data_IF_288263522972
#
_entry.id   IF_288263522972
#
_cell.length_a   1.000
_cell.length_b   1.000
_cell.length_c   1.000
_cell.angle_alpha   90.00
_cell.angle_beta   90.00
_cell.angle_gamma   90.00
#
_symmetry.space_group_name_H-M   'P 1'
#
loop_
_entity.id
_entity.type
_entity.pdbx_description
1 polymer ?
#
# COMPACT_ATOMS: atom_id res chain seq x y z
N UNK A 1 30.95 -7.35 58.75
CA UNK A 1 30.48 -6.28 57.86
C UNK A 1 30.29 -6.76 56.45
N UNK A 2 29.11 -7.40 55.75
CA UNK A 2 29.55 -7.58 54.28
C UNK A 2 28.31 -6.88 53.30
N UNK A 3 29.08 -5.76 52.80
CA UNK A 3 28.40 -5.32 51.93
C UNK A 3 27.98 -6.43 50.85
N UNK A 4 27.53 -6.79 50.19
CA UNK A 4 26.91 -7.61 49.27
C UNK A 4 26.22 -6.83 47.92
N UNK A 5 27.60 -5.84 47.31
CA UNK A 5 27.26 -5.25 46.08
C UNK A 5 26.79 -5.85 45.07
N UNK A 6 25.12 -6.09 45.16
CA UNK A 6 24.79 -6.78 43.73
C UNK A 6 25.33 -5.72 42.50
N UNK A 7 26.01 -6.48 42.01
CA UNK A 7 25.85 -5.43 40.43
C UNK A 7 24.44 -6.51 39.79
N UNK A 8 23.46 -5.20 39.46
CA UNK A 8 22.84 -5.22 38.61
C UNK A 8 23.32 -5.17 37.97
N UNK A 9 23.35 -6.42 36.74
CA UNK A 9 23.94 -5.65 35.38
C UNK A 9 22.65 -4.97 34.30
N UNK A 10 22.70 -4.19 34.74
CA UNK A 10 21.19 -3.01 33.40
C UNK A 10 21.92 -3.80 31.93
N UNK A 11 20.63 -4.44 31.69
CA UNK A 11 20.60 -5.34 30.32
C UNK A 11 19.57 -4.28 30.11
N UNK A 12 20.80 -3.03 28.97
CA UNK A 12 20.44 -2.41 28.32
C UNK A 12 20.01 -3.53 26.73
N UNK A 13 18.70 -3.75 26.45
CA UNK A 13 18.45 -4.36 25.51
C UNK A 13 18.41 -2.79 24.40
N UNK A 14 19.11 -2.88 23.60
CA UNK A 14 19.26 -1.71 22.45
C UNK A 14 18.30 -2.76 21.74
N UNK A 15 17.01 -2.55 21.67
CA UNK A 15 16.12 -2.88 19.85
C UNK A 15 16.88 -2.16 19.28
N UNK A 16 17.08 -2.75 18.49
CA UNK A 16 18.05 -2.21 17.06
C UNK A 16 17.22 -1.08 16.11
N UNK A 17 17.52 0.48 15.70
CA UNK A 17 17.24 0.56 14.72
C UNK A 17 17.13 -0.39 13.36
N UNK A 18 17.56 -1.54 13.65
CA UNK A 18 17.40 -2.21 12.47
C UNK A 18 16.02 -2.59 11.77
N UNK A 19 15.29 -2.83 12.96
CA UNK A 19 14.11 -3.19 12.35
C UNK A 19 13.20 -2.00 11.14
N UNK A 20 13.48 -1.06 11.35
CA UNK A 20 13.00 -0.24 10.36
C UNK A 20 14.01 0.06 9.14
N UNK A 21 15.03 -0.47 8.90
CA UNK A 21 15.99 -0.46 7.80
C UNK A 21 15.41 -1.77 7.37
N UNK A 22 15.20 -2.82 8.05
CA UNK A 22 15.07 -4.45 7.50
C UNK A 22 13.64 -4.36 6.67
N UNK A 23 12.66 -3.46 7.32
CA UNK A 23 11.29 -3.44 6.80
C UNK A 23 10.88 -2.44 5.23
N UNK A 24 12.14 -1.94 5.48
CA UNK A 24 12.64 -0.82 4.00
C UNK A 24 12.95 -1.88 3.01
N UNK A 25 14.03 -2.69 3.22
CA UNK A 25 14.49 -3.34 2.40
C UNK A 25 13.52 -4.64 1.99
N UNK A 26 12.80 -5.28 3.08
CA UNK A 26 11.64 -6.22 2.77
C UNK A 26 10.48 -5.68 1.59
N UNK A 27 10.32 -4.24 1.73
CA UNK A 27 8.97 -4.02 0.93
C UNK A 27 9.55 -3.59 -0.26
N UNK A 28 10.01 -4.62 -1.42
CA UNK A 28 9.82 -4.45 -2.86
C UNK A 28 8.71 -3.38 -3.67
N UNK A 29 9.20 -2.78 -4.58
CA UNK A 29 8.58 -2.00 -5.48
C UNK A 29 7.31 -2.15 -6.15
N UNK A 30 7.02 -3.55 -6.44
CA UNK A 30 5.82 -4.25 -6.38
C UNK A 30 5.95 -5.37 -5.78
N UNK A 31 4.57 -4.95 -4.89
CA UNK A 31 4.07 -5.77 -3.62
C UNK A 31 2.79 -6.32 -3.59
N UNK A 32 2.45 -7.66 -3.54
CA UNK A 32 0.87 -7.92 -3.10
C UNK A 32 0.54 -7.41 -1.86
N UNK A 33 1.69 -7.18 -1.09
CA UNK A 33 0.87 -6.02 0.46
C UNK A 33 0.57 -4.71 -0.03
N UNK A 34 1.09 -4.01 -0.95
CA UNK A 34 -0.20 -2.72 -1.35
C UNK A 34 -1.12 -2.45 -1.65
N UNK A 35 -1.93 -4.07 -1.68
CA UNK A 35 -3.56 -4.85 -2.11
C UNK A 35 -3.95 -4.46 -1.00
N UNK A 36 -3.15 -5.89 -0.37
CA UNK A 36 -3.94 -6.72 0.81
C UNK A 36 -4.55 -5.52 2.35
N UNK A 37 -3.51 -4.30 2.24
CA UNK A 37 -3.57 -3.58 3.03
C UNK A 37 -4.77 -2.27 2.61
N UNK A 38 -5.53 -2.47 1.20
CA UNK A 38 -6.54 -1.80 1.10
C UNK A 38 -7.77 -1.91 1.76
N UNK A 39 -8.82 -0.78 1.78
CA UNK A 39 -10.04 -1.59 2.01
C UNK A 39 -10.66 -2.14 0.93
N UNK A 40 -11.56 -3.17 1.86
CA UNK A 40 -12.32 -4.40 1.78
C UNK A 40 -13.08 -4.37 0.42
N UNK A 41 -13.69 -3.55 0.27
CA UNK A 41 -14.51 -3.27 -0.90
C UNK A 41 -13.31 -2.97 -2.48
N UNK A 42 -12.34 -2.37 -2.21
CA UNK A 42 -11.34 -1.98 -3.07
C UNK A 42 -10.62 -3.26 -3.14
N UNK A 43 -10.51 -4.30 -2.36
CA UNK A 43 -9.75 -5.66 -2.52
C UNK A 43 -10.70 -6.90 -3.64
N UNK A 44 -12.07 -6.40 -3.27
CA UNK A 44 -13.16 -7.54 -4.11
C UNK A 44 -13.22 -6.71 -5.82
N UNK A 45 -13.07 -5.18 -5.68
CA UNK A 45 -13.15 -4.51 -6.92
C UNK A 45 -11.95 -4.87 -7.74
N UNK A 46 -11.17 -5.27 -7.04
CA UNK A 46 -8.93 -5.68 -8.07
C UNK A 46 -9.61 -6.97 -8.33
N UNK A 47 -9.74 -7.86 -7.08
CA UNK A 47 -9.81 -8.80 -7.62
C UNK A 47 -11.10 -9.44 -9.22
N UNK A 48 -12.01 -9.02 -9.03
CA UNK A 48 -12.80 -9.16 -10.18
C UNK A 48 -12.22 -8.41 -11.84
N UNK A 49 -10.74 -7.59 -11.40
CA UNK A 49 -10.59 -7.08 -12.54
C UNK A 49 -8.78 -8.09 -12.94
N UNK A 50 -8.15 -8.23 -11.52
CA UNK A 50 -7.23 -8.52 -12.00
C UNK A 50 -6.98 -9.34 -10.87
N UNK A 51 -6.37 -11.03 -10.69
CA UNK A 51 -5.97 -12.31 -9.76
C UNK A 51 -4.24 -12.19 -10.34
N UNK A 52 -3.97 -12.41 -9.13
CA UNK A 52 -2.05 -12.38 -8.20
C UNK A 52 -1.77 -10.99 -8.54
N UNK A 53 -2.38 -9.86 -8.50
CA UNK A 53 -2.18 -8.67 -8.68
C UNK A 53 -0.83 -7.87 -7.85
N UNK A 54 0.10 -7.43 -8.18
CA UNK A 54 1.22 -6.73 -7.88
C UNK A 54 1.09 -4.71 -7.53
N UNK A 55 1.53 -4.07 -6.80
CA UNK A 55 1.11 -2.72 -6.71
C UNK A 55 2.35 -1.91 -6.53
N UNK A 56 2.93 -1.02 -6.70
CA UNK A 56 3.67 0.14 -6.21
C UNK A 56 2.72 0.93 -4.79
N UNK A 57 3.70 1.68 -4.62
CA UNK A 57 3.14 2.33 -3.47
C UNK A 57 2.46 3.85 -3.58
N UNK A 58 2.48 4.34 -5.13
CA UNK A 58 1.92 5.05 -5.72
C UNK A 58 0.33 4.68 -6.51
N UNK A 59 0.07 3.01 -6.45
CA UNK A 59 -0.94 2.68 -7.06
C UNK A 59 -2.71 3.39 -6.20
N UNK A 60 -2.42 3.80 -5.12
CA UNK A 60 -3.69 3.65 -3.95
C UNK A 60 -2.94 5.33 -3.28
N UNK A 61 -3.75 6.28 -3.11
CA UNK A 61 -3.57 8.09 -3.18
C UNK A 61 -4.31 8.26 -2.44
N UNK A 62 -4.80 8.82 -0.70
CA UNK A 62 -5.87 8.75 -0.31
C UNK A 62 -5.78 10.50 -0.46
N UNK A 63 -6.75 11.58 -0.25
CA UNK A 63 -6.39 12.86 0.18
C UNK A 63 -8.57 12.93 1.25
N UNK A 64 -8.31 14.28 1.47
CA UNK A 64 -8.72 14.53 2.10
C UNK A 64 -9.91 13.67 3.14
N UNK A 65 -8.45 13.65 3.99
CA UNK A 65 -9.04 12.95 5.32
C UNK A 65 -9.32 11.88 5.10
N UNK A 66 -8.68 10.49 3.70
CA UNK A 66 -8.87 9.77 3.80
C UNK A 66 -10.74 9.56 2.94
N UNK A 67 -11.31 10.51 2.93
CA UNK A 67 -12.39 10.37 1.97
C UNK A 67 -12.47 10.33 0.68
N UNK A 68 -11.09 10.14 0.12
CA UNK A 68 -11.21 10.42 -1.47
C UNK A 68 -9.68 9.20 -1.58
N UNK A 69 -9.87 7.88 -2.43
CA UNK A 69 -8.93 7.13 -2.71
C UNK A 69 -9.18 6.98 -4.64
N UNK A 70 -7.38 7.73 -5.11
CA UNK A 70 -7.62 7.60 -6.22
C UNK A 70 -6.21 6.19 -6.41
N UNK A 71 -7.03 5.10 -7.55
CA UNK A 71 -6.20 3.87 -8.03
C UNK A 71 -5.83 4.74 -9.32
N UNK A 72 -4.31 4.70 -9.35
CA UNK A 72 -3.44 4.79 -10.53
C UNK A 72 -3.18 3.53 -11.51
N UNK A 73 -4.06 2.71 -12.42
CA UNK A 73 -3.41 1.44 -12.56
C UNK A 73 -1.87 1.67 -13.53
N UNK A 74 -1.56 2.43 -13.86
CA UNK A 74 0.01 2.65 -14.27
C UNK A 74 0.88 1.22 -13.02
N UNK A 75 0.60 1.66 -12.00
CA UNK A 75 1.09 1.10 -10.97
C UNK A 75 0.18 -0.28 -10.64
N UNK A 76 -0.15 -0.65 -11.04
CA UNK A 76 -0.53 -2.05 -11.29
C UNK A 76 -0.14 -3.10 -12.16
N UNK A 77 0.02 -4.39 -11.33
CA UNK A 77 -0.08 -5.18 -12.88
C UNK A 77 -0.43 -6.49 -12.13
N UNK A 78 -1.23 -7.24 -13.34
CA UNK A 78 -2.04 -8.69 -13.70
C UNK A 78 -0.77 -9.59 -14.23
N UNK A 79 -0.11 -10.11 -12.82
CA UNK A 79 0.93 -11.24 -13.41
C UNK A 79 2.25 -10.49 -13.64
N UNK A 80 2.25 -10.78 -15.15
CA UNK A 80 3.64 -9.88 -15.45
C UNK A 80 3.63 -8.41 -16.03
N UNK A 81 2.27 -8.24 -16.75
CA UNK A 81 1.69 -7.56 -17.73
C UNK A 81 0.56 -5.84 -16.58
N UNK A 82 1.22 -5.04 -17.62
CA UNK A 82 0.22 -3.48 -17.20
C UNK A 82 -1.11 -4.08 -17.48
N UNK A 83 -2.13 -4.55 -17.32
CA UNK A 83 -3.13 -4.73 -18.02
C UNK A 83 -4.56 -4.03 -18.14
N UNK A 84 -4.10 -2.85 -17.36
CA UNK A 84 -5.08 -1.57 -17.73
C UNK A 84 -4.76 -0.41 -18.25
N UNK A 85 -3.61 -0.42 -19.05
CA UNK A 85 -3.34 0.69 -20.04
C UNK A 85 -3.08 0.67 -21.64
N UNK A 86 -3.90 1.71 -21.81
CA UNK A 86 -4.54 1.41 -23.20
C UNK A 86 -3.58 3.27 -23.91
N UNK A 87 -3.33 3.67 -25.59
CA UNK A 87 -2.79 4.25 -26.03
C UNK A 87 -3.39 6.04 -25.69
N UNK A 88 -4.38 5.79 -24.92
CA UNK A 88 -4.77 6.92 -24.15
C UNK A 88 -4.23 6.88 -22.90
N UNK A 89 -3.70 6.35 -22.71
CA UNK A 89 -3.15 6.00 -20.90
C UNK A 89 -3.66 5.11 -20.20
N UNK A 90 -3.50 4.71 -19.07
CA UNK A 90 -4.23 3.91 -18.31
C UNK A 90 -5.19 4.17 -17.29
N UNK A 91 -5.74 3.39 -17.25
CA UNK A 91 -7.08 3.50 -16.07
C UNK A 91 -6.73 3.90 -14.77
N UNK A 92 -7.99 5.51 -14.14
CA UNK A 92 -7.79 6.09 -13.17
C UNK A 92 -9.19 5.62 -12.39
N UNK A 93 -8.97 5.51 -11.36
CA UNK A 93 -10.45 5.07 -10.60
C UNK A 93 -10.73 6.11 -9.24
N UNK A 94 -11.95 6.77 -9.37
CA UNK A 94 -11.97 7.84 -8.36
C UNK A 94 -12.75 7.21 -7.14
N UNK A 95 -12.64 6.65 -5.69
CA UNK A 95 -13.67 6.44 -4.67
C UNK A 95 -13.89 7.23 -3.89
N UNK A 96 -15.01 7.60 -3.78
CA UNK A 96 -15.56 8.16 -2.27
C UNK A 96 -15.89 7.84 -1.16
N UNK A 97 -15.79 8.38 -0.03
CA UNK A 97 -15.68 7.40 1.60
C UNK A 97 -17.30 8.12 1.92
N UNK A 98 -17.86 7.79 2.42
CA UNK A 98 -19.00 8.90 3.09
C UNK A 98 -19.29 7.97 5.02
N UNK A 99 -18.86 7.09 4.91
CA UNK A 99 -19.20 5.98 6.21
C UNK A 99 -18.27 5.12 5.91
N UNK A 100 -17.24 5.19 6.16
CA UNK A 100 -16.23 4.08 6.21
C UNK A 100 -15.62 3.74 5.25
N UNK A 101 -16.87 3.27 4.23
CA UNK A 101 -16.78 3.13 2.87
C UNK A 101 -16.98 3.26 1.83
N UNK A 102 -15.92 2.82 0.88
CA UNK A 102 -15.84 3.50 -0.82
C UNK A 102 -16.68 3.29 -1.79
N UNK A 103 -16.74 3.89 -2.04
CA UNK A 103 -17.62 3.59 -3.53
C UNK A 103 -17.02 4.49 -4.73
N UNK A 104 -16.82 3.56 -5.75
CA UNK A 104 -16.74 4.07 -7.21
C UNK A 104 -17.67 5.24 -7.92
N UNK A 105 -16.52 6.47 -7.65
CA UNK A 105 -17.29 7.88 -7.89
C UNK A 105 -17.02 7.78 -9.72
N UNK A 106 -16.06 7.57 -10.10
CA UNK A 106 -15.76 7.51 -11.32
C UNK A 106 -14.34 6.93 -11.81
N UNK A 107 -14.50 6.24 -13.23
CA UNK A 107 -13.49 5.91 -13.95
C UNK A 107 -13.14 6.51 -15.38
N UNK A 108 -11.94 6.20 -15.80
CA UNK A 108 -11.39 6.90 -16.92
C UNK A 108 -10.07 6.66 -17.41
N UNK A 109 -9.48 6.75 -18.49
CA UNK A 109 -8.22 6.88 -18.71
C UNK A 109 -7.27 7.77 -18.95
N UNK A 110 -6.20 8.14 -18.33
CA UNK A 110 -6.08 9.49 -18.64
C UNK A 110 -4.06 9.15 -18.61
N UNK A 111 -3.29 9.61 -19.24
CA UNK A 111 -2.00 9.94 -19.29
C UNK A 111 -1.30 9.68 -17.89
N UNK A 112 -0.10 8.80 -17.74
CA UNK A 112 0.45 9.17 -16.56
C UNK A 112 1.11 9.83 -15.52
N UNK A 113 0.78 10.20 -14.54
CA UNK A 113 0.85 11.63 -13.75
C UNK A 113 -0.58 12.50 -13.51
N UNK A 114 -1.48 11.84 -14.44
CA UNK A 114 -2.32 12.61 -13.88
C UNK A 114 -3.50 12.08 -12.90
#
# INVERSE_FOLDING_TARGET
>A
MKCTLIAIGLLAIALPAFARGGLHLLDPAWNPQHISGLPAEIRSALANICRHSKAEHQFARYSENLRILVLHFEHLRCGDARALCTQAGCLHQVYTSTDGRYRLLRSYYAPEGD
#
